data_IF_868449399647
#
_entry.id   IF_868449399647
#
_cell.length_a   1.000
_cell.length_b   1.000
_cell.length_c   1.000
_cell.angle_alpha   90.00
_cell.angle_beta   90.00
_cell.angle_gamma   90.00
#
_symmetry.space_group_name_H-M   'P 1'
#
loop_
_entity.id
_entity.type
_entity.pdbx_description
1 polymer ?
#
# COMPACT_ATOMS: atom_id res chain seq x y z
N UNK A 1 -37.30 16.99 11.70
CA UNK A 1 -36.31 15.64 10.49
C UNK A 1 -37.23 14.53 10.78
N UNK A 2 -37.43 14.23 9.55
CA UNK A 2 -37.84 12.97 9.30
C UNK A 2 -37.22 11.28 9.74
N UNK A 3 -37.32 10.62 10.29
CA UNK A 3 -36.40 8.82 10.35
C UNK A 3 -36.37 8.69 9.38
N UNK A 4 -36.39 9.01 8.12
CA UNK A 4 -36.29 8.58 6.99
C UNK A 4 -35.00 9.44 6.34
N UNK A 5 -34.90 10.93 6.39
CA UNK A 5 -33.60 11.88 6.23
C UNK A 5 -32.97 11.65 7.10
N UNK A 6 -32.57 11.41 8.50
CA UNK A 6 -31.69 10.53 9.24
C UNK A 6 -30.69 9.49 8.97
N UNK A 7 -31.86 8.87 7.63
CA UNK A 7 -31.29 6.97 7.98
C UNK A 7 -30.25 7.24 6.63
N UNK A 8 -31.10 8.39 5.34
CA UNK A 8 -30.10 8.49 4.05
C UNK A 8 -28.87 9.68 4.46
N UNK A 9 -29.07 10.55 5.19
CA UNK A 9 -27.51 11.03 5.79
C UNK A 9 -26.71 10.28 6.15
N UNK A 10 -26.97 9.06 7.08
CA UNK A 10 -26.05 8.11 7.58
C UNK A 10 -25.95 7.67 6.88
N UNK A 11 -26.15 7.21 5.63
CA UNK A 11 -25.71 5.72 4.23
C UNK A 11 -24.75 7.11 3.40
N UNK A 12 -25.02 8.15 3.72
CA UNK A 12 -24.31 9.41 3.01
C UNK A 12 -22.74 9.65 3.84
N UNK A 13 -22.78 9.72 4.77
CA UNK A 13 -21.25 9.35 5.70
C UNK A 13 -20.78 8.19 6.07
N UNK A 14 -21.24 7.02 5.53
CA UNK A 14 -20.31 5.28 5.83
C UNK A 14 -20.15 5.75 3.87
N UNK A 15 -20.57 5.99 3.32
CA UNK A 15 -20.63 6.02 1.96
C UNK A 15 -18.87 6.94 1.99
N UNK A 16 -19.32 7.98 2.09
CA UNK A 16 -17.81 9.00 2.10
C UNK A 16 -16.93 8.13 3.01
N UNK A 17 -17.26 7.61 4.19
CA UNK A 17 -15.75 6.73 4.98
C UNK A 17 -15.11 5.90 4.50
N UNK A 18 -16.07 5.31 3.27
CA UNK A 18 -15.79 3.87 2.45
C UNK A 18 -14.88 4.79 1.90
N UNK A 19 -15.11 5.63 1.16
CA UNK A 19 -14.50 6.03 -0.43
C UNK A 19 -13.26 6.58 0.21
N UNK A 20 -12.53 7.36 1.56
CA UNK A 20 -11.30 7.94 2.07
C UNK A 20 -10.93 6.40 2.44
N UNK A 21 -11.48 5.39 3.29
CA UNK A 21 -10.53 3.84 3.26
C UNK A 21 -9.96 3.53 2.04
N UNK A 22 -10.76 3.34 1.11
CA UNK A 22 -10.44 3.17 -0.03
C UNK A 22 -9.40 3.79 -0.68
N UNK A 23 -9.01 5.28 -0.69
CA UNK A 23 -8.13 5.59 -1.21
C UNK A 23 -6.91 5.79 -0.44
N UNK A 24 -6.73 5.63 0.80
CA UNK A 24 -5.77 5.51 1.74
C UNK A 24 -5.65 3.64 1.21
N UNK A 25 -5.81 2.63 1.50
CA UNK A 25 -5.64 1.65 1.38
C UNK A 25 -5.00 1.73 -0.66
N UNK A 26 -5.59 2.62 -1.38
CA UNK A 26 -4.69 2.92 -2.28
C UNK A 26 -3.11 3.07 -2.48
N UNK A 27 -2.93 4.12 -1.80
CA UNK A 27 -2.06 5.47 -1.24
C UNK A 27 -1.22 3.92 -0.95
N UNK A 28 -1.47 3.53 0.91
CA UNK A 28 -0.73 2.13 0.87
C UNK A 28 -0.18 1.24 0.03
N UNK A 29 -0.89 0.52 -0.88
CA UNK A 29 -0.27 -0.22 -1.85
C UNK A 29 0.37 0.00 -2.66
N UNK A 30 0.11 1.58 -3.22
CA UNK A 30 1.13 2.05 -4.03
C UNK A 30 2.91 2.46 -3.12
N UNK A 31 3.13 2.53 -1.87
CA UNK A 31 4.13 2.57 -1.28
C UNK A 31 4.65 1.19 -0.80
N UNK A 32 3.33 0.47 -0.73
CA UNK A 32 3.76 -1.22 -0.23
C UNK A 32 4.46 -1.73 -1.59
N UNK A 33 4.02 -1.26 -2.57
CA UNK A 33 4.56 -1.60 -4.07
C UNK A 33 6.25 -1.37 -4.88
N UNK A 34 6.22 -0.06 -4.70
CA UNK A 34 7.23 0.82 -4.07
C UNK A 34 8.96 0.10 -3.61
N UNK A 35 8.50 0.20 -2.36
CA UNK A 35 9.03 -0.90 -1.53
C UNK A 35 9.62 -2.13 -2.03
N UNK A 36 8.69 -3.25 -2.33
CA UNK A 36 8.93 -4.30 -3.44
C UNK A 36 9.65 -4.37 -4.47
N UNK A 37 9.37 -3.26 -4.92
CA UNK A 37 10.38 -2.70 -6.46
C UNK A 37 11.53 -2.53 -6.00
N UNK A 38 11.90 -1.85 -4.88
CA UNK A 38 13.31 -1.10 -4.19
C UNK A 38 13.73 -2.42 -4.05
N UNK A 39 13.58 -3.33 -3.18
CA UNK A 39 13.95 -4.53 -2.52
C UNK A 39 14.46 -5.40 -3.59
N UNK A 40 13.60 -5.66 -4.76
CA UNK A 40 13.80 -6.58 -5.82
C UNK A 40 14.66 -6.21 -6.64
N UNK A 41 15.60 -4.96 -6.48
CA UNK A 41 16.22 -3.94 -7.43
C UNK A 41 17.74 -3.58 -6.77
N UNK A 42 17.24 -3.77 -5.13
CA UNK A 42 18.56 -3.99 -4.45
C UNK A 42 19.85 -4.75 -4.37
N UNK A 43 20.97 -4.05 -4.46
CA UNK A 43 21.95 -4.90 -4.79
C UNK A 43 22.65 -4.99 -3.52
N UNK A 44 22.76 -6.15 -2.57
CA UNK A 44 22.36 -6.50 -1.31
C UNK A 44 24.09 -6.92 -0.76
N UNK A 45 25.44 -6.79 -1.53
CA UNK A 45 26.32 -6.75 -1.52
C UNK A 45 27.04 -5.48 -1.48
N UNK A 46 26.06 -4.24 -2.17
CA UNK A 46 26.42 -2.67 -2.05
C UNK A 46 25.97 -2.47 -1.15
N UNK A 47 25.63 -2.90 -0.09
CA UNK A 47 24.78 -2.60 1.30
C UNK A 47 25.53 -2.34 2.12
N UNK A 48 25.49 -0.75 2.73
CA UNK A 48 26.18 -0.93 4.13
C UNK A 48 26.42 -2.23 5.35
N UNK A 49 27.27 -2.58 5.58
CA UNK A 49 27.04 -3.65 6.66
C UNK A 49 26.71 -2.83 7.92
N UNK A 50 26.20 -1.61 8.15
CA UNK A 50 26.12 -1.16 9.34
C UNK A 50 24.58 -1.95 10.23
N UNK A 51 25.21 -2.11 11.25
CA UNK A 51 24.25 -2.73 12.24
C UNK A 51 22.47 -1.90 11.80
N UNK A 52 22.44 -0.88 11.72
CA UNK A 52 21.04 0.07 11.27
C UNK A 52 20.69 -0.14 10.25
N UNK A 53 21.55 -0.44 9.20
CA UNK A 53 21.01 -0.50 7.74
C UNK A 53 20.57 -1.71 7.54
N UNK A 54 21.22 -3.13 8.17
CA UNK A 54 20.56 -4.63 8.22
C UNK A 54 19.22 -4.38 9.08
N UNK A 55 19.29 -4.04 9.93
CA UNK A 55 18.21 -3.96 10.68
C UNK A 55 16.81 -3.74 10.21
N UNK A 56 17.03 -2.41 9.34
CA UNK A 56 16.00 -1.97 8.52
C UNK A 56 15.91 -2.47 7.26
N UNK A 57 16.40 -3.16 7.01
CA UNK A 57 16.25 -4.11 5.55
C UNK A 57 15.23 -5.22 5.87
N UNK A 58 16.26 -6.00 6.92
CA UNK A 58 15.48 -7.29 7.46
C UNK A 58 13.82 -6.53 8.30
N UNK A 59 13.85 -5.61 8.58
CA UNK A 59 11.95 -5.49 8.94
C UNK A 59 11.70 -5.15 7.84
N UNK A 60 12.27 -4.23 6.85
CA UNK A 60 11.15 -4.36 5.42
C UNK A 60 11.33 -5.28 4.75
N UNK A 61 12.10 -6.56 4.33
CA UNK A 61 12.21 -7.68 3.76
C UNK A 61 10.72 -8.26 4.69
N UNK A 62 10.60 -8.77 6.07
CA UNK A 62 9.64 -9.19 6.98
C UNK A 62 8.44 -8.71 6.66
N UNK A 63 8.16 -7.57 6.51
CA UNK A 63 7.32 -6.93 6.32
C UNK A 63 6.71 -6.97 4.98
N UNK A 64 7.43 -7.53 3.99
CA UNK A 64 7.24 -7.64 2.62
C UNK A 64 6.53 -8.97 2.32
N UNK A 65 7.14 -9.59 3.68
CA UNK A 65 7.38 -11.37 3.55
C UNK A 65 5.71 -12.00 3.89
N UNK A 66 5.41 -10.79 4.96
CA UNK A 66 4.34 -11.05 5.74
C UNK A 66 2.86 -11.20 4.75
N UNK A 67 2.57 -10.25 4.06
CA UNK A 67 1.78 -9.89 3.22
C UNK A 67 1.01 -10.98 2.26
N UNK A 68 -0.15 -11.27 2.09
CA UNK A 68 -0.73 -12.30 1.52
C UNK A 68 -0.14 -12.21 -0.18
N UNK A 69 -0.16 -13.01 -0.78
CA UNK A 69 0.08 -13.42 -2.43
C UNK A 69 -0.41 -12.01 -3.32
N UNK A 70 -1.76 -12.31 -3.06
CA UNK A 70 -2.78 -11.27 -3.73
C UNK A 70 -2.46 -9.84 -3.42
N UNK A 71 -2.60 -9.74 -1.98
CA UNK A 71 -1.93 -8.49 -1.71
C UNK A 71 -0.90 -7.15 -2.33
N UNK A 72 0.36 -8.28 -2.52
CA UNK A 72 2.06 -7.96 -2.76
C UNK A 72 1.59 -8.12 -4.71
N UNK A 73 0.46 -8.77 -4.99
CA UNK A 73 -0.01 -8.89 -6.63
C UNK A 73 -0.13 -7.26 -6.42
N UNK A 74 -1.64 -7.48 -6.30
CA UNK A 74 -1.97 -5.65 -6.12
C UNK A 74 -1.39 -4.47 -5.85
N UNK A 75 -0.03 -4.92 -4.84
CA UNK A 75 0.87 -3.43 -4.44
C UNK A 75 1.77 -3.00 -6.18
N UNK A 76 2.55 -4.20 -6.44
CA UNK A 76 2.91 -4.36 -7.42
C UNK A 76 2.75 -3.97 -8.76
N UNK A 77 1.03 -4.08 -9.14
CA UNK A 77 0.38 -3.52 -10.29
C UNK A 77 -0.29 -2.20 -9.87
N UNK A 78 -0.34 -1.86 -8.79
CA UNK A 78 -0.47 -0.20 -8.64
C UNK A 78 0.72 0.45 -8.85
N UNK A 79 2.13 0.24 -8.82
CA UNK A 79 2.71 1.25 -9.16
C UNK A 79 3.08 0.64 -10.57
N UNK A 80 3.07 -0.54 -11.67
CA UNK A 80 2.85 -0.63 -12.49
C UNK A 80 2.52 0.23 -13.30
N UNK A 81 0.91 0.49 -13.27
CA UNK A 81 0.20 1.30 -13.63
C UNK A 81 0.09 3.17 -13.52
N UNK A 82 1.19 2.85 -12.39
CA UNK A 82 1.47 4.78 -12.50
C UNK A 82 3.22 5.05 -13.40
N UNK A 83 3.30 3.76 -13.54
CA UNK A 83 4.84 4.18 -13.92
C UNK A 83 4.93 3.99 -15.64
N UNK A 84 3.32 3.80 -16.27
CA UNK A 84 3.34 3.48 -17.67
C UNK A 84 2.32 4.79 -18.18
N UNK A 85 2.95 5.60 -18.54
CA UNK A 85 2.24 7.03 -19.06
C UNK A 85 1.18 6.82 -20.14
N UNK A 86 0.19 5.57 -20.56
CA UNK A 86 -0.14 5.42 -21.79
C UNK A 86 -0.98 5.06 -21.04
N UNK A 87 -1.69 4.83 -19.61
CA UNK A 87 -2.72 3.79 -18.80
C UNK A 87 -4.08 4.34 -18.63
#
# INVERSE_FOLDING_TARGET
MTMHAIKEDDVGLLRNEIEMLMNERRQLLQVTGAAAVFVANLDTDSLPDEADTIDAAEMLAEQLNSLSEETLKDALESVRAEMDPAA
#
